data_IF_131573549204
#
_entry.id   IF_131573549204
#
_cell.length_a   1.000
_cell.length_b   1.000
_cell.length_c   1.000
_cell.angle_alpha   90.00
_cell.angle_beta   90.00
_cell.angle_gamma   90.00
#
_symmetry.space_group_name_H-M   'P 1'
#
loop_
_entity.id
_entity.type
_entity.pdbx_description
1 polymer ?
#
# COMPACT_ATOMS: atom_id res chain seq x y z
N UNK A 1 -16.12 1.32 -14.09
CA UNK A 1 -16.09 1.99 -15.10
C UNK A 1 -17.41 2.99 -15.55
N UNK A 2 -17.07 4.57 -15.38
CA UNK A 2 -17.77 5.67 -15.52
C UNK A 2 -17.18 5.85 -16.16
N UNK A 3 -16.41 6.21 -17.18
CA UNK A 3 -15.93 7.24 -18.06
C UNK A 3 -16.22 7.09 -19.91
N UNK A 4 -16.69 5.50 -20.04
CA UNK A 4 -16.68 5.32 -21.52
C UNK A 4 -15.32 5.34 -22.34
N UNK A 5 -13.79 5.23 -21.53
CA UNK A 5 -12.70 5.54 -22.05
C UNK A 5 -12.78 3.78 -22.06
N UNK A 6 -11.41 3.61 -23.32
CA UNK A 6 -10.92 2.29 -23.22
C UNK A 6 -9.77 2.17 -22.12
N UNK A 7 -9.92 0.85 -21.55
CA UNK A 7 -8.84 0.42 -20.61
C UNK A 7 -7.97 -0.61 -21.44
N UNK A 8 -6.39 -0.36 -21.75
CA UNK A 8 -5.54 -0.83 -22.18
C UNK A 8 -5.37 -1.86 -21.48
N UNK A 9 -4.76 -3.28 -21.96
CA UNK A 9 -4.63 -4.55 -21.09
C UNK A 9 -6.01 -4.91 -19.98
N UNK A 10 -7.55 -5.03 -20.13
CA UNK A 10 -8.01 -4.63 -19.28
C UNK A 10 -7.90 -6.24 -18.23
N UNK A 11 -7.08 -7.17 -18.79
CA UNK A 11 -6.87 -8.72 -18.49
C UNK A 11 -5.72 -8.32 -17.11
N UNK A 12 -4.95 -7.76 -16.77
CA UNK A 12 -4.16 -7.50 -16.08
C UNK A 12 -4.90 -7.84 -14.83
N UNK A 13 -4.44 -8.33 -13.88
CA UNK A 13 -5.25 -8.34 -11.94
C UNK A 13 -4.28 -7.52 -12.18
N UNK A 14 -4.97 -6.64 -11.02
CA UNK A 14 -4.19 -5.37 -9.62
C UNK A 14 -3.49 -5.94 -9.14
N UNK A 15 -2.38 -6.09 -8.51
CA UNK A 15 -1.42 -6.66 -7.54
C UNK A 15 -0.20 -5.26 -7.32
N UNK A 16 0.74 -5.24 -6.65
CA UNK A 16 1.92 -4.95 -6.55
C UNK A 16 3.49 -5.67 -6.36
N UNK A 17 3.70 -5.12 -6.31
CA UNK A 17 5.10 -6.41 -7.27
C UNK A 17 6.39 -5.56 -6.45
N UNK A 18 7.38 -6.06 -5.98
CA UNK A 18 8.21 -5.46 -5.33
C UNK A 18 9.55 -6.44 -5.26
N UNK A 19 10.55 -5.90 -6.11
CA UNK A 19 11.90 -6.73 -6.65
C UNK A 19 13.05 -5.79 -5.88
N UNK A 20 13.61 -6.78 -5.32
CA UNK A 20 14.94 -6.37 -4.86
C UNK A 20 16.32 -7.03 -5.50
N UNK A 21 17.44 -6.07 -6.10
CA UNK A 21 18.81 -6.15 -7.03
C UNK A 21 19.78 -5.48 -5.70
N UNK A 22 20.32 -6.85 -5.11
CA UNK A 22 21.59 -6.39 -4.15
C UNK A 22 22.97 -5.85 -5.11
N UNK A 23 23.08 -6.67 -6.24
CA UNK A 23 23.85 -6.33 -7.14
C UNK A 23 24.03 -4.95 -7.66
N UNK A 24 22.30 -4.30 -8.18
CA UNK A 24 22.29 -3.33 -8.85
C UNK A 24 22.21 -2.31 -7.82
N UNK A 25 22.08 -2.35 -6.99
CA UNK A 25 21.59 -1.79 -5.50
C UNK A 25 20.39 -0.93 -5.60
N UNK A 26 19.30 -1.89 -5.60
CA UNK A 26 17.96 -1.21 -6.41
C UNK A 26 17.00 -1.63 -5.42
N UNK A 27 15.91 -1.08 -5.16
CA UNK A 27 14.63 -1.49 -4.60
C UNK A 27 13.61 -1.10 -5.72
N UNK A 28 13.28 -2.43 -6.73
CA UNK A 28 11.57 -1.70 -7.41
C UNK A 28 10.20 -2.16 -6.70
N UNK A 29 9.62 -0.84 -6.73
CA UNK A 29 7.97 -1.03 -6.83
C UNK A 29 7.22 -0.77 -8.16
N UNK A 30 6.32 -1.67 -8.05
CA UNK A 30 5.68 -1.54 -9.59
C UNK A 30 4.28 -2.11 -9.32
N UNK A 31 3.19 -1.78 -10.12
CA UNK A 31 1.71 -1.98 -9.69
C UNK A 31 1.02 -2.00 -11.13
N UNK A 32 0.14 -2.95 -11.53
CA UNK A 32 -0.60 -2.80 -12.50
C UNK A 32 -1.72 -2.11 -12.21
N UNK A 33 -1.90 -0.87 -11.56
CA UNK A 33 -2.74 -0.18 -11.63
C UNK A 33 -3.32 0.72 -12.92
N UNK A 34 -3.32 2.15 -12.61
CA UNK A 34 -4.43 2.95 -13.11
C UNK A 34 -3.15 3.88 -14.33
N UNK A 35 -1.79 3.96 -13.51
CA UNK A 35 -0.83 4.55 -13.76
C UNK A 35 -0.73 6.14 -14.16
N UNK A 36 -0.15 7.01 -15.34
CA UNK A 36 -0.18 8.18 -15.17
C UNK A 36 0.03 8.75 -16.92
N UNK A 37 -0.49 9.56 -17.44
CA UNK A 37 0.29 10.48 -18.07
C UNK A 37 0.86 11.43 -18.34
N UNK A 38 1.46 12.07 -19.20
CA UNK A 38 2.72 12.77 -18.72
C UNK A 38 2.26 14.33 -18.25
N UNK A 39 1.41 14.35 -17.92
CA UNK A 39 0.31 15.54 -17.72
C UNK A 39 0.02 15.18 -16.10
N UNK A 40 -0.56 14.16 -16.03
CA UNK A 40 -0.20 13.37 -14.51
C UNK A 40 1.02 14.07 -13.67
N UNK A 41 1.96 13.21 -14.53
CA UNK A 41 3.44 13.01 -13.83
C UNK A 41 4.07 14.41 -13.28
N UNK A 42 3.95 15.53 -14.54
CA UNK A 42 4.69 16.63 -14.37
C UNK A 42 3.54 17.31 -13.23
N UNK A 43 2.42 17.00 -12.96
CA UNK A 43 1.14 17.69 -11.80
C UNK A 43 1.54 16.58 -10.60
N UNK A 44 1.33 15.31 -11.05
CA UNK A 44 1.63 15.05 -9.23
C UNK A 44 2.70 14.48 -8.76
N UNK A 45 4.13 14.64 -9.40
CA UNK A 45 5.62 14.25 -9.26
C UNK A 45 6.72 15.53 -9.18
N UNK A 46 5.91 16.30 -10.26
CA UNK A 46 6.31 17.73 -10.11
C UNK A 46 6.08 18.60 -9.66
N UNK A 47 5.48 18.90 -8.82
CA UNK A 47 4.85 19.38 -8.05
C UNK A 47 4.66 19.23 -6.18
N UNK A 48 5.50 19.45 -5.56
CA UNK A 48 5.48 19.28 -4.16
C UNK A 48 3.89 19.64 -3.46
N UNK A 49 3.93 18.25 -2.42
CA UNK A 49 2.33 18.49 -1.75
C UNK A 49 1.38 18.79 -2.51
N UNK A 50 0.68 18.31 -3.84
CA UNK A 50 0.17 17.91 -4.51
C UNK A 50 -0.42 16.48 -4.67
N UNK A 51 -1.46 16.17 -4.00
CA UNK A 51 -2.26 14.82 -4.35
C UNK A 51 -2.82 14.30 -5.17
N UNK A 52 -3.04 13.95 -6.56
CA UNK A 52 -4.09 13.35 -7.39
C UNK A 52 -5.27 12.63 -6.96
N UNK A 53 -5.10 11.50 -5.44
CA UNK A 53 -5.19 10.98 -4.77
C UNK A 53 -6.63 11.32 -4.25
N UNK A 54 -6.42 13.20 -3.41
CA UNK A 54 -6.98 13.79 -3.13
C UNK A 54 -7.94 14.27 -3.81
N UNK A 55 -7.75 15.16 -4.64
CA UNK A 55 -8.37 15.37 -6.19
C UNK A 55 -9.45 15.21 -6.58
N UNK A 56 -9.09 13.47 -7.29
CA UNK A 56 -10.05 12.38 -7.01
C UNK A 56 -10.77 12.25 -6.10
N UNK A 57 -10.80 12.20 -4.89
CA UNK A 57 -11.72 12.22 -3.32
C UNK A 57 -12.87 13.22 -3.98
N UNK A 58 -12.35 14.98 -4.32
CA UNK A 58 -12.92 16.10 -4.23
C UNK A 58 -14.24 15.66 -5.62
N UNK A 59 -13.48 15.29 -7.02
CA UNK A 59 -14.38 14.82 -7.67
C UNK A 59 -15.28 14.01 -7.67
N UNK A 60 -15.44 13.05 -7.25
CA UNK A 60 -16.05 11.78 -6.74
C UNK A 60 -17.71 11.99 -5.56
N UNK A 61 -16.80 12.69 -4.59
CA UNK A 61 -18.07 13.59 -3.93
C UNK A 61 -18.93 14.86 -4.19
N UNK A 62 -18.19 15.29 -5.40
CA UNK A 62 -19.41 16.28 -6.30
C UNK A 62 -20.25 16.15 -7.10
N UNK A 63 -19.63 14.60 -7.43
CA UNK A 63 -20.34 13.88 -8.53
C UNK A 63 -20.98 12.79 -8.16
N UNK A 64 -21.43 12.12 -6.98
CA UNK A 64 -21.81 11.27 -6.09
C UNK A 64 -21.97 11.48 -4.95
N UNK A 65 -23.26 12.97 -4.09
CA UNK A 65 -23.45 13.61 -3.31
C UNK A 65 -24.30 11.97 -2.36
N UNK A 66 -24.17 10.57 -2.69
CA UNK A 66 -25.25 10.06 -1.82
C UNK A 66 -24.38 8.90 -1.16
N UNK A 67 -23.11 8.85 -1.43
CA UNK A 67 -22.08 7.54 -0.96
C UNK A 67 -22.34 6.04 -0.94
N UNK A 68 -22.89 5.42 -1.80
CA UNK A 68 -23.58 4.30 -1.94
C UNK A 68 -22.95 3.48 -2.98
N UNK A 69 -22.76 2.39 -2.90
CA UNK A 69 -21.78 1.53 -4.32
C UNK A 69 -20.70 1.69 -4.94
N UNK A 70 -20.10 1.37 -6.03
CA UNK A 70 -18.54 0.60 -6.06
C UNK A 70 -17.93 2.48 -5.75
N UNK A 71 -18.69 3.46 -5.95
CA UNK A 71 -18.34 4.92 -5.36
C UNK A 71 -17.96 5.11 -4.08
N UNK A 72 -18.25 4.79 -3.38
CA UNK A 72 -18.65 4.44 -1.46
C UNK A 72 -17.18 3.73 -0.93
N UNK A 73 -17.05 2.63 -1.82
CA UNK A 73 -15.98 1.71 -1.59
C UNK A 73 -14.29 2.18 -2.06
N UNK A 74 -14.48 3.12 -3.47
CA UNK A 74 -13.27 3.80 -2.96
C UNK A 74 -13.09 4.65 -2.58
N UNK A 75 -13.78 5.66 -1.83
CA UNK A 75 -13.60 6.32 -0.48
C UNK A 75 -13.17 5.64 0.26
N UNK A 76 -13.47 5.07 0.70
CA UNK A 76 -12.80 4.19 1.73
C UNK A 76 -11.40 3.62 1.66
N UNK A 77 -10.87 2.92 -0.19
CA UNK A 77 -9.75 2.62 -0.08
C UNK A 77 -8.34 3.76 -0.54
N UNK A 78 -8.85 4.62 -0.56
CA UNK A 78 -7.55 6.07 -0.64
C UNK A 78 -6.66 6.29 0.10
N UNK A 79 -5.60 6.40 0.15
CA UNK A 79 -4.58 6.45 1.76
C UNK A 79 -4.10 8.18 1.27
N UNK A 80 -3.35 7.67 0.43
CA UNK A 80 -2.32 9.23 0.26
C UNK A 80 -3.19 10.43 0.00
N UNK A 81 -3.05 11.34 0.91
CA UNK A 81 -4.07 13.31 0.91
C UNK A 81 -2.87 13.80 0.62
N UNK A 82 -1.50 13.80 0.71
CA UNK A 82 -0.95 14.93 1.04
C UNK A 82 -0.19 15.22 0.11
N UNK A 83 0.02 13.89 -0.93
CA UNK A 83 1.09 14.18 -1.58
C UNK A 83 2.87 14.22 -1.68
N UNK A 84 3.00 13.79 -0.53
CA UNK A 84 4.42 13.54 -0.67
C UNK A 84 4.61 12.85 0.09
N UNK A 85 4.05 11.13 0.08
CA UNK A 85 4.64 10.03 0.50
C UNK A 85 5.95 9.77 -0.85
N UNK A 86 5.40 9.67 -1.85
CA UNK A 86 6.36 9.53 -3.23
C UNK A 86 7.57 10.06 -2.63
N UNK A 87 8.01 11.30 -2.16
CA UNK A 87 9.08 12.04 -2.13
C UNK A 87 10.17 11.58 -0.80
N UNK A 88 8.96 10.29 -0.04
CA UNK A 88 9.77 9.55 1.05
C UNK A 88 10.80 8.78 0.07
N UNK A 89 10.68 8.38 -0.47
CA UNK A 89 11.78 7.88 -0.89
C UNK A 89 13.29 8.47 -1.01
N UNK A 90 13.06 9.63 -1.80
CA UNK A 90 14.34 10.32 -1.78
C UNK A 90 15.33 10.19 -0.02
N UNK A 91 14.68 9.73 0.84
CA UNK A 91 15.66 9.61 2.57
C UNK A 91 16.28 8.57 2.22
N UNK A 92 16.04 7.42 1.38
CA UNK A 92 17.04 6.65 1.19
C UNK A 92 17.78 6.25 -0.43
N UNK A 93 17.37 7.03 -0.99
CA UNK A 93 17.54 6.74 -3.01
C UNK A 93 18.29 7.92 -3.26
N UNK A 94 19.60 7.83 -3.51
CA UNK A 94 20.29 8.75 -4.55
C UNK A 94 19.26 9.18 -6.02
N UNK A 95 18.83 8.59 -6.71
CA UNK A 95 18.06 8.65 -7.41
C UNK A 95 16.55 7.91 -8.09
N UNK A 96 15.95 8.32 -7.96
CA UNK A 96 14.47 7.87 -8.38
C UNK A 96 14.21 7.83 -9.76
N UNK A 97 13.56 6.62 -10.84
CA UNK A 97 13.07 6.85 -12.11
C UNK A 97 11.71 5.99 -11.96
N UNK A 98 10.92 6.62 -12.69
CA UNK A 98 9.42 6.31 -12.83
C UNK A 98 8.83 5.99 -14.15
N UNK A 99 8.45 5.25 -14.46
CA UNK A 99 8.35 4.31 -15.55
C UNK A 99 6.61 4.73 -15.56
N UNK A 100 5.78 5.05 -16.20
CA UNK A 100 4.19 4.93 -16.00
C UNK A 100 3.78 4.87 -17.07
N UNK A 101 2.81 4.55 -17.60
CA UNK A 101 1.82 4.14 -18.60
C UNK A 101 0.16 4.12 -17.97
N UNK A 102 -0.26 4.69 -18.73
CA UNK A 102 -1.77 5.09 -18.48
C UNK A 102 -2.59 3.88 -18.92
N UNK A 103 -3.39 4.02 -17.86
CA UNK A 103 -4.58 2.83 -18.15
C UNK A 103 -5.40 3.28 -19.20
N UNK A 104 -5.35 4.69 -19.34
CA UNK A 104 -6.42 4.91 -20.52
C UNK A 104 -5.96 5.19 -21.74
N UNK A 105 -6.54 4.30 -22.66
CA UNK A 105 -6.05 4.62 -24.34
C UNK A 105 -6.00 5.73 -24.91
N UNK A 106 -4.04 5.83 -26.35
CA UNK A 106 -4.05 6.83 -26.59
C UNK A 106 -2.89 7.75 -26.02
N UNK A 107 -2.47 6.97 -24.47
CA UNK A 107 -1.39 7.67 -23.86
C UNK A 107 0.04 6.80 -24.12
N UNK A 108 1.06 7.52 -24.55
CA UNK A 108 2.30 6.76 -24.28
C UNK A 108 2.98 6.67 -23.10
N UNK A 109 3.53 5.55 -22.80
CA UNK A 109 4.42 5.50 -21.72
C UNK A 109 5.79 6.28 -21.32
N UNK A 110 5.54 7.14 -19.96
CA UNK A 110 6.83 7.90 -19.65
C UNK A 110 7.78 7.75 -18.66
N UNK A 111 8.79 7.87 -18.85
CA UNK A 111 10.22 8.03 -17.70
C UNK A 111 10.03 9.25 -17.27
N UNK A 112 9.60 9.30 -15.63
CA UNK A 112 9.96 10.75 -14.98
C UNK A 112 11.45 10.11 -14.09
N UNK A 113 12.12 11.10 -14.06
CA UNK A 113 13.52 10.80 -13.40
C UNK A 113 13.87 12.37 -12.59
N UNK A 114 14.45 11.59 -11.21
CA UNK A 114 14.88 12.83 -10.60
C UNK A 114 16.27 12.11 -9.59
N UNK A 115 17.40 13.62 -9.03
CA UNK A 115 18.24 12.81 -7.89
C UNK A 115 17.43 13.42 -6.69
N UNK A 116 16.33 14.16 -6.61
CA UNK A 116 15.79 14.94 -5.27
C UNK A 116 16.49 16.40 -4.73
N UNK A 117 17.50 16.84 -6.01
CA UNK A 117 17.76 18.32 -5.90
C UNK A 117 17.15 19.37 -6.43
N UNK A 118 15.38 19.12 -6.76
CA UNK A 118 14.47 19.49 -6.76
C UNK A 118 14.85 20.22 -8.74
N UNK A 119 15.15 19.48 -9.15
CA UNK A 119 14.68 19.29 -11.18
C UNK A 119 14.36 18.05 -11.09
N UNK A 120 13.99 17.69 -12.02
CA UNK A 120 13.33 15.95 -12.62
C UNK A 120 13.39 16.25 -14.45
N UNK A 121 13.58 15.33 -15.15
CA UNK A 121 12.95 15.22 -16.58
C UNK A 121 12.22 14.16 -16.69
N UNK A 122 11.71 14.16 -17.84
CA UNK A 122 10.66 13.29 -18.32
C UNK A 122 10.83 13.15 -19.93
N UNK A 123 10.93 12.22 -20.49
CA UNK A 123 11.27 11.37 -21.52
C UNK A 123 10.21 10.53 -21.92
N UNK A 124 9.78 10.39 -23.39
CA UNK A 124 8.66 9.51 -23.89
C UNK A 124 9.55 7.64 -23.65
N UNK A 125 8.82 6.75 -24.02
CA UNK A 125 9.52 5.32 -23.68
C UNK A 125 9.06 4.32 -25.16
N UNK A 126 9.49 4.76 -26.08
CA UNK A 126 9.01 4.09 -27.01
C UNK A 126 9.70 2.33 -27.34
N UNK A 127 8.92 1.78 -28.51
CA UNK A 127 9.15 0.24 -28.08
C UNK A 127 10.89 -0.25 -28.58
N UNK A 128 11.49 0.81 -28.23
CA UNK A 128 13.32 0.22 -28.25
C UNK A 128 13.97 -0.11 -26.68
N UNK A 129 12.70 0.40 -25.91
CA UNK A 129 13.60 0.39 -24.53
C UNK A 129 13.48 -1.18 -24.02
N UNK A 130 14.40 -1.12 -23.15
CA UNK A 130 14.76 -2.58 -22.40
C UNK A 130 13.54 -3.01 -21.73
N UNK A 131 12.77 -4.28 -21.99
CA UNK A 131 12.16 -5.68 -21.72
C UNK A 131 12.09 -4.72 -19.97
N UNK A 132 13.03 -4.29 -19.11
CA UNK A 132 12.70 -4.25 -18.30
C UNK A 132 11.87 -2.58 -17.70
N UNK A 133 12.44 -1.69 -18.82
CA UNK A 133 12.03 -0.43 -18.87
C UNK A 133 9.71 -0.72 -19.41
N UNK A 134 9.52 -1.45 -19.71
CA UNK A 134 8.63 -1.77 -20.31
C UNK A 134 7.10 -1.80 -19.27
N UNK A 135 6.45 -0.82 -19.20
CA UNK A 135 5.31 -0.85 -18.16
C UNK A 135 4.07 -0.83 -19.22
N UNK A 136 3.31 -2.06 -18.83
CA UNK A 136 2.06 -2.47 -19.77
C UNK A 136 1.18 -2.12 -19.41
N UNK A 137 0.80 -1.36 -17.89
CA UNK A 137 0.03 -0.85 -17.36
C UNK A 137 0.40 -0.49 -15.75
N UNK A 138 -0.13 0.97 -15.62
CA UNK A 138 0.70 1.12 -14.41
C UNK A 138 2.01 1.84 -14.14
N UNK A 139 2.59 1.68 -12.64
CA UNK A 139 3.61 2.55 -12.57
C UNK A 139 4.45 1.68 -12.03
N UNK A 140 5.62 1.94 -12.46
CA UNK A 140 7.16 1.07 -11.99
C UNK A 140 8.06 2.23 -11.18
N UNK A 141 8.18 2.07 -10.18
CA UNK A 141 9.40 2.75 -9.25
C UNK A 141 10.42 2.37 -9.00
N UNK A 142 11.86 2.78 -9.90
CA UNK A 142 13.10 2.23 -9.58
C UNK A 142 14.17 3.31 -8.48
N UNK A 143 14.03 2.28 -7.71
CA UNK A 143 14.43 3.69 -5.89
C UNK A 143 16.35 3.14 -6.24
N UNK A 144 17.54 3.96 -6.44
CA UNK A 144 18.66 3.80 -6.87
C UNK A 144 19.04 4.06 -5.13
N UNK A 145 19.38 2.84 -4.57
CA UNK A 145 19.47 3.47 -2.61
C UNK A 145 20.63 3.70 -2.69
N UNK A 146 21.66 4.48 -1.45
CA UNK A 146 22.40 5.36 -1.21
C UNK A 146 23.14 4.26 -0.17
N UNK A 147 24.67 4.42 -0.21
CA UNK A 147 25.60 3.34 0.36
C UNK A 147 24.83 2.93 1.57
N UNK A 148 24.56 4.31 1.93
CA UNK A 148 24.10 3.33 3.45
C UNK A 148 22.88 2.65 3.89
N UNK A 149 21.77 2.88 2.58
CA UNK A 149 20.53 2.34 2.61
C UNK A 149 20.91 0.85 1.92
N UNK A 150 21.31 0.27 1.30
CA UNK A 150 21.98 -1.07 0.86
C UNK A 150 21.01 -2.24 1.19
N UNK A 151 20.54 -2.46 2.54
CA UNK A 151 19.76 -3.36 3.54
C UNK A 151 18.64 -2.91 2.38
N UNK A 152 18.11 -2.18 2.08
CA UNK A 152 16.60 -2.53 1.33
C UNK A 152 16.40 -2.68 -0.12
N UNK A 153 18.03 -3.56 -0.67
CA UNK A 153 18.01 -4.13 -1.59
C UNK A 153 17.84 -5.71 -1.09
N UNK A 154 17.87 -6.13 0.33
CA UNK A 154 17.85 -7.05 0.63
C UNK A 154 16.41 -7.74 0.88
N UNK A 155 15.82 -9.00 0.02
CA UNK A 155 14.79 -9.52 0.42
C UNK A 155 13.96 -9.23 1.86
N UNK A 156 14.89 -10.20 2.70
CA UNK A 156 14.01 -10.30 4.00
C UNK A 156 14.13 -8.76 4.86
N UNK A 157 14.95 -8.02 4.52
CA UNK A 157 14.53 -6.98 5.42
C UNK A 157 13.48 -6.43 4.65
N UNK A 158 12.81 -6.27 3.11
CA UNK A 158 12.12 -5.66 2.38
C UNK A 158 10.56 -6.35 3.26
N UNK A 159 10.68 -8.13 3.34
CA UNK A 159 9.31 -9.06 3.66
C UNK A 159 9.24 -8.37 5.24
N UNK A 160 10.18 -8.48 6.15
CA UNK A 160 10.03 -7.79 7.16
C UNK A 160 9.06 -6.40 7.66
N UNK A 161 9.53 -5.48 6.78
CA UNK A 161 8.47 -4.07 6.32
C UNK A 161 7.12 -4.28 5.90
N UNK A 162 7.24 -5.24 5.09
CA UNK A 162 5.79 -5.27 4.32
C UNK A 162 4.97 -5.75 5.38
N UNK A 163 5.79 -7.18 6.04
CA UNK A 163 4.68 -7.61 7.28
C UNK A 163 4.36 -6.56 8.08
N UNK A 164 5.07 -5.52 8.86
CA UNK A 164 4.73 -4.78 9.17
C UNK A 164 3.94 -3.91 9.26
N UNK A 165 3.85 -3.27 7.74
CA UNK A 165 3.38 -1.90 7.30
C UNK A 165 2.08 -2.22 6.66
N UNK A 166 1.79 -2.97 6.13
CA UNK A 166 1.73 -3.20 5.08
C UNK A 166 0.65 -4.90 4.73
N UNK A 167 1.16 -5.20 5.38
CA UNK A 167 0.40 -6.91 5.45
C UNK A 167 -1.11 -6.88 5.44
N UNK A 168 -1.67 -5.94 5.63
CA UNK A 168 -3.73 -5.78 5.23
C UNK A 168 -3.40 -5.21 4.04
N UNK A 169 -3.26 -4.20 3.04
CA UNK A 169 -3.55 -4.02 1.89
C UNK A 169 -3.81 -4.84 1.27
N UNK A 170 -5.51 -3.97 0.87
CA UNK A 170 -5.95 -4.91 -0.21
C UNK A 170 -5.52 -6.00 -1.50
N UNK A 171 -4.62 -5.04 -1.87
CA UNK A 171 -3.92 -5.93 -3.66
C UNK A 171 -2.68 -6.76 -2.57
N UNK A 172 -3.03 -7.92 -3.57
CA UNK A 172 -1.48 -8.83 -3.45
C UNK A 172 -0.05 -8.05 -3.41
N UNK A 173 0.58 -8.40 -2.61
CA UNK A 173 1.83 -7.86 -2.51
C UNK A 173 3.19 -8.96 -2.96
N UNK A 174 3.61 -8.58 -3.87
CA UNK A 174 4.68 -9.95 -4.49
C UNK A 174 5.78 -9.44 -4.55
N UNK A 175 6.84 -10.00 -3.67
CA UNK A 175 8.21 -9.63 -3.47
C UNK A 175 9.04 -10.79 -4.10
N UNK A 176 10.03 -10.37 -4.90
CA UNK A 176 10.42 -11.08 -6.12
C UNK A 176 9.83 -12.81 -6.30
N UNK A 177 8.63 -12.73 -6.67
CA UNK A 177 7.74 -13.56 -7.17
C UNK A 177 6.93 -14.29 -6.27
N UNK A 178 7.02 -14.27 -4.60
CA UNK A 178 6.38 -14.59 -3.50
C UNK A 178 5.07 -13.80 -3.16
N UNK A 179 4.36 -14.18 -3.03
CA UNK A 179 2.81 -13.06 -2.21
C UNK A 179 3.34 -13.04 -0.70
N UNK A 180 3.40 -11.70 -0.35
CA UNK A 180 4.15 -11.78 1.04
C UNK A 180 2.88 -11.61 2.09
N UNK A 181 1.62 -11.08 1.29
CA UNK A 181 0.32 -10.32 2.44
C UNK A 181 -0.85 -11.25 2.44
N UNK A 182 -0.26 -11.98 3.25
CA UNK A 182 -1.78 -13.26 2.91
C UNK A 182 -2.71 -13.04 4.48
N UNK A 183 -2.53 -12.02 5.21
CA UNK A 183 -3.70 -11.98 6.31
C UNK A 183 -4.33 -10.65 5.87
N UNK A 184 -5.67 -11.47 6.31
CA UNK A 184 -6.85 -10.46 5.91
C UNK A 184 -7.23 -9.78 6.94
N UNK A 185 -7.72 -8.07 6.80
CA UNK A 185 -8.03 -7.57 8.36
C UNK A 185 -9.66 -7.54 8.79
N UNK A 186 -9.37 -8.30 9.25
CA UNK A 186 -10.39 -9.01 9.86
C UNK A 186 -11.51 -8.05 10.65
N UNK A 187 -10.75 -6.87 11.70
CA UNK A 187 -11.67 -5.51 11.79
C UNK A 187 -12.54 -5.29 11.08
N UNK A 188 -11.96 -5.14 9.82
CA UNK A 188 -13.03 -4.50 8.84
C UNK A 188 -14.24 -5.45 7.93
N UNK A 189 -14.08 -6.56 8.11
CA UNK A 189 -15.41 -7.52 8.07
C UNK A 189 -15.96 -7.60 8.44
N UNK A 190 -17.73 -7.64 7.86
CA UNK A 190 -18.86 -7.92 8.94
C UNK A 190 -18.95 -9.41 9.61
N UNK A 191 -19.14 -9.36 10.86
CA UNK A 191 -18.75 -10.27 12.38
C UNK A 191 -20.05 -11.64 11.10
N UNK A 192 -20.84 -11.67 10.42
CA UNK A 192 -21.55 -12.93 9.66
C UNK A 192 -20.36 -13.63 8.85
N UNK A 193 -19.56 -12.56 8.10
CA UNK A 193 -18.17 -13.34 6.85
C UNK A 193 -17.02 -13.72 7.56
N UNK A 194 -17.22 -13.83 9.37
CA UNK A 194 -15.20 -14.48 9.63
C UNK A 194 -16.13 -15.25 10.78
N UNK A 195 -15.37 -16.45 10.76
CA UNK A 195 -15.76 -18.09 11.38
C UNK A 195 -14.77 -17.43 13.17
N UNK A 196 -15.47 -18.62 14.11
CA UNK A 196 -14.47 -18.39 15.26
C UNK A 196 -13.20 -18.13 15.24
N UNK A 197 -12.67 -19.65 14.15
CA UNK A 197 -11.48 -20.41 13.77
C UNK A 197 -10.41 -19.12 13.35
N UNK A 198 -11.47 -18.24 11.97
CA UNK A 198 -10.52 -16.64 11.59
C UNK A 198 -10.31 -16.33 12.86
N UNK A 199 -10.49 -16.07 13.79
CA UNK A 199 -10.61 -14.48 14.61
C UNK A 199 -9.55 -15.45 15.65
N UNK A 200 -9.47 -16.82 16.25
CA UNK A 200 -8.53 -17.51 16.89
C UNK A 200 -7.07 -17.47 16.27
N UNK A 201 -6.66 -17.57 14.75
CA UNK A 201 -6.13 -17.68 14.00
C UNK A 201 -5.37 -16.24 14.06
N UNK A 202 -6.35 -15.25 13.50
CA UNK A 202 -5.86 -13.66 14.23
C UNK A 202 -5.45 -13.40 15.33
N UNK A 203 -6.30 -14.17 16.11
CA UNK A 203 -5.64 -13.30 17.70
C UNK A 203 -3.88 -14.31 17.87
N UNK A 204 -3.83 -15.02 17.66
CA UNK A 204 -2.59 -15.60 17.69
C UNK A 204 -1.68 -15.07 16.84
N UNK A 205 -2.04 -14.61 15.32
CA UNK A 205 -1.13 -14.02 14.68
C UNK A 205 -0.52 -12.30 14.88
N UNK A 206 -1.82 -11.59 15.67
CA UNK A 206 -1.56 -10.30 16.22
C UNK A 206 -1.20 -10.23 17.72
N UNK A 207 -1.23 -11.18 18.37
CA UNK A 207 -0.48 -11.15 20.01
C UNK A 207 0.64 -12.00 19.93
N UNK A 208 1.16 -12.65 18.94
CA UNK A 208 1.72 -13.44 18.40
C UNK A 208 1.67 -14.46 20.15
N UNK A 209 0.24 -15.45 20.34
CA UNK A 209 -0.33 -16.16 21.00
C UNK A 209 -0.29 -17.54 20.47
N UNK A 210 -0.04 -18.67 21.86
CA UNK A 210 -0.56 -19.60 20.91
C UNK A 210 -1.73 -20.15 22.21
N UNK A 211 -2.54 -19.84 22.73
CA UNK A 211 -3.80 -20.27 23.16
C UNK A 211 -4.90 -19.73 22.81
N UNK A 212 -5.92 -19.75 22.33
CA UNK A 212 -6.93 -19.16 22.32
C UNK A 212 -7.92 -17.99 22.63
N UNK A 213 -8.52 -16.70 22.44
CA UNK A 213 -8.87 -15.79 23.19
C UNK A 213 -10.44 -16.24 24.00
N UNK A 214 -9.99 -15.45 25.27
CA UNK A 214 -10.86 -15.58 26.31
C UNK A 214 -12.32 -15.22 25.84
N UNK A 215 -12.27 -13.72 25.44
CA UNK A 215 -13.19 -13.09 24.95
C UNK A 215 -12.64 -11.65 23.75
N UNK A 216 -13.57 -11.92 22.64
CA UNK A 216 -13.41 -11.48 21.27
C UNK A 216 -14.53 -10.09 21.67
N UNK A 217 -13.84 -8.67 20.94
CA UNK A 217 -15.09 -7.89 21.11
C UNK A 217 -14.71 -7.21 20.32
N UNK A 218 -15.35 -6.79 19.22
CA UNK A 218 -16.09 -5.86 17.69
C UNK A 218 -16.81 -5.24 18.10
N UNK A 219 -16.21 -3.47 17.93
CA UNK A 219 -16.92 -2.46 18.26
C UNK A 219 -16.92 -1.44 16.58
N UNK A 220 -17.56 -1.29 16.36
CA UNK A 220 -18.06 -0.61 15.07
C UNK A 220 -18.72 0.55 14.96
N UNK A 221 -18.02 2.06 14.86
CA UNK A 221 -18.63 3.17 14.99
C UNK A 221 -18.87 4.26 13.94
N UNK A 222 -19.78 5.00 13.42
CA UNK A 222 -19.63 5.46 11.59
C UNK A 222 -19.86 7.46 12.62
N UNK A 223 -19.84 7.59 13.35
CA UNK A 223 -19.91 8.84 14.31
C UNK A 223 -19.64 8.69 15.82
N UNK A 224 -19.04 9.83 16.46
CA UNK A 224 -18.46 11.14 15.80
C UNK A 224 -17.00 10.66 14.56
N UNK A 225 -16.41 9.62 14.80
CA UNK A 225 -15.31 9.21 14.04
C UNK A 225 -15.85 7.85 13.33
N UNK A 226 -15.80 7.20 11.81
CA UNK A 226 -15.39 6.50 11.65
C UNK A 226 -14.23 5.12 12.55
N UNK A 227 -14.78 4.30 13.06
CA UNK A 227 -13.46 3.52 14.04
C UNK A 227 -13.99 2.38 13.84
N UNK A 228 -13.17 1.27 13.56
CA UNK A 228 -13.48 -0.32 13.15
C UNK A 228 -12.32 -0.88 14.36
N UNK A 229 -12.72 -1.47 15.33
CA UNK A 229 -12.10 -1.88 16.49
C UNK A 229 -12.25 -3.78 16.35
N UNK A 230 -11.26 -4.15 16.74
CA UNK A 230 -11.34 -5.37 17.39
C UNK A 230 -10.51 -6.10 18.47
N UNK A 231 -10.92 -6.43 19.32
CA UNK A 231 -10.16 -6.18 20.51
C UNK A 231 -9.85 -8.28 21.19
N UNK A 232 -9.02 -8.58 21.89
CA UNK A 232 -8.45 -9.88 22.02
C UNK A 232 -8.69 -9.63 23.77
N UNK A 233 -9.45 -10.85 24.51
CA UNK A 233 -8.66 -11.17 26.12
C UNK A 233 -7.90 -12.29 26.05
N UNK A 234 -6.62 -12.52 26.04
CA UNK A 234 -6.06 -13.94 26.22
C UNK A 234 -6.36 -14.35 27.40
N UNK A 235 -6.39 -16.20 27.12
CA UNK A 235 -7.18 -16.71 28.24
C UNK A 235 -5.86 -17.53 29.25
N UNK A 236 -4.91 -16.76 29.14
CA UNK A 236 -4.12 -17.02 30.01
C UNK A 236 -3.02 -15.57 30.54
N UNK A 237 -2.55 -15.46 31.66
CA UNK A 237 -1.58 -14.71 31.60
C UNK A 237 -0.49 -14.72 32.61
N UNK A 238 0.75 -14.54 32.12
CA UNK A 238 1.83 -14.92 32.16
C UNK A 238 2.55 -14.78 33.67
N UNK A 239 1.86 -14.06 34.68
CA UNK A 239 2.08 -13.35 36.40
C UNK A 239 1.92 -14.69 36.79
N UNK A 240 0.78 -15.42 36.46
CA UNK A 240 0.48 -16.45 37.60
C UNK A 240 1.93 -17.82 37.48
N UNK A 241 2.64 -17.47 36.62
CA UNK A 241 3.83 -18.51 36.58
C UNK A 241 5.19 -17.87 37.00
N UNK A 242 4.98 -16.49 37.47
CA UNK A 242 5.82 -15.28 37.75
C UNK A 242 6.78 -14.71 37.28
N UNK A 243 6.33 -14.68 35.94
CA UNK A 243 6.51 -13.57 35.14
C UNK A 243 6.00 -12.44 35.64
N UNK A 244 6.77 -11.16 34.59
CA UNK A 244 6.05 -10.01 34.71
C UNK A 244 4.75 -9.81 34.11
N UNK A 245 4.15 -8.70 34.74
CA UNK A 245 2.72 -8.48 34.13
C UNK A 245 2.99 -7.60 32.33
N UNK A 246 2.22 -8.83 31.20
CA UNK A 246 2.12 -7.99 30.35
C UNK A 246 1.43 -6.58 29.98
N UNK A 247 2.34 -5.82 29.68
CA UNK A 247 1.85 -4.37 29.69
C UNK A 247 0.24 -4.22 28.30
N UNK A 248 -0.53 -4.14 28.41
CA UNK A 248 -1.72 -4.30 27.20
C UNK A 248 -1.28 -3.14 26.08
N UNK A 249 -1.31 -4.02 24.91
CA UNK A 249 -1.37 -3.10 23.58
C UNK A 249 -2.17 -2.80 22.84
N UNK A 250 -2.07 -1.93 21.90
CA UNK A 250 -3.04 -2.01 20.66
C UNK A 250 -1.87 -1.30 19.86
N UNK A 251 -2.94 -2.04 18.16
CA UNK A 251 -1.96 -1.95 16.86
C UNK A 251 -3.00 -0.92 16.40
N UNK A 252 -2.55 0.38 16.33
CA UNK A 252 -3.41 1.68 15.28
C UNK A 252 -2.90 1.65 14.12
N UNK A 253 -4.44 1.14 13.11
CA UNK A 253 -3.96 1.24 11.86
C UNK A 253 -4.81 2.23 10.97
N UNK A 254 -4.60 2.76 10.26
CA UNK A 254 -5.43 4.26 9.36
C UNK A 254 -5.46 3.08 7.92
N UNK A 255 -6.65 2.89 7.67
CA UNK A 255 -7.09 2.59 5.80
C UNK A 255 -6.30 1.21 5.83
N UNK A 256 -6.39 0.40 7.01
CA UNK A 256 -5.30 -1.15 6.74
C UNK A 256 -3.20 -0.86 6.86
N UNK A 257 -3.04 0.62 6.90
CA UNK A 257 -1.73 0.99 7.49
C UNK A 257 -1.31 0.98 8.59
N UNK A 258 -0.37 0.25 9.02
CA UNK A 258 -0.08 0.29 10.88
C UNK A 258 0.65 1.85 10.54
N UNK A 259 0.50 2.70 11.41
CA UNK A 259 0.49 3.64 12.17
C UNK A 259 1.78 3.41 13.32
N UNK A 260 0.69 2.67 14.49
CA UNK A 260 1.59 2.77 15.85
C UNK A 260 1.06 1.19 16.09
N UNK A 261 2.48 0.52 16.84
CA UNK A 261 2.69 -0.72 17.44
C UNK A 261 2.07 -0.39 18.60
N UNK A 262 1.30 -1.43 19.13
CA UNK A 262 1.64 -1.85 20.67
C UNK A 262 1.67 -0.24 21.87
N UNK A 263 0.75 0.55 21.51
CA UNK A 263 -0.36 1.63 22.03
C UNK A 263 -1.10 1.49 23.14
#
# INVERSE_FOLDING_TARGET
QATGETIVHPELEPRIIITTDEAANTLTIADTGVGMSKGELIENLGTIARSGSKAFLEQIKDKAPGGGGAAGEALTGIIGKFGVGFYSAFMVADKVEVFSQSALSGHESHLWRSDGSGSYEIASTTSETTSDEVVLRGSKIVIHLKESCKDYAKAARVESIIRQYSNFVSFPIVLNGETVNTVQALWTKSESDVTDVEYNEFYKFVANAFDDPMYRIVFKADAPLEMKTLFFIGSTHSEKFGYARLEPGVSLYSRKVLIERNS
#
